data_IF_133042113467
#
_entry.id   IF_133042113467
#
_cell.length_a   1.000
_cell.length_b   1.000
_cell.length_c   1.000
_cell.angle_alpha   90.00
_cell.angle_beta   90.00
_cell.angle_gamma   90.00
#
_symmetry.space_group_name_H-M   'P 1'
#
loop_
_entity.id
_entity.type
_entity.pdbx_description
1 polymer ?
#
# COMPACT_ATOMS: atom_id res chain seq x y z
N UNK A 1 -51.15 -26.38 -27.71
CA UNK A 1 -49.64 -25.97 -28.19
C UNK A 1 -49.55 -24.43 -28.04
N UNK A 2 -48.40 -23.84 -27.38
CA UNK A 2 -47.52 -23.95 -27.57
C UNK A 2 -46.12 -22.96 -26.66
N UNK A 3 -45.70 -23.24 -25.90
CA UNK A 3 -44.19 -23.04 -25.45
C UNK A 3 -44.33 -21.36 -24.96
N UNK A 4 -44.33 -21.28 -23.88
CA UNK A 4 -42.73 -21.09 -23.06
C UNK A 4 -41.58 -20.44 -24.00
N UNK A 5 -41.06 -19.32 -22.96
CA UNK A 5 -40.04 -18.73 -23.02
C UNK A 5 -39.66 -17.25 -23.19
N UNK A 6 -39.50 -16.93 -22.14
CA UNK A 6 -38.13 -16.44 -20.95
C UNK A 6 -37.31 -15.96 -21.73
N UNK A 7 -36.78 -14.30 -22.20
CA UNK A 7 -35.25 -14.18 -21.57
C UNK A 7 -35.90 -12.83 -21.14
N UNK A 8 -35.74 -12.34 -19.80
CA UNK A 8 -35.34 -11.33 -19.05
C UNK A 8 -34.14 -10.73 -19.89
N UNK A 9 -33.51 -10.27 -20.58
CA UNK A 9 -32.26 -9.54 -20.38
C UNK A 9 -32.12 -8.48 -19.48
N UNK A 10 -31.96 -8.85 -18.30
CA UNK A 10 -31.75 -7.79 -16.87
C UNK A 10 -30.27 -7.36 -17.21
N UNK A 11 -30.36 -5.71 -18.07
CA UNK A 11 -28.95 -5.33 -18.10
C UNK A 11 -28.72 -4.99 -16.95
N UNK A 12 -27.94 -5.90 -16.40
CA UNK A 12 -26.79 -5.36 -15.15
C UNK A 12 -25.37 -4.78 -16.40
N UNK A 13 -26.16 -3.57 -15.97
CA UNK A 13 -24.68 -2.66 -16.35
C UNK A 13 -23.57 -2.61 -14.92
N UNK A 14 -22.70 -3.40 -14.88
CA UNK A 14 -21.77 -3.46 -13.90
C UNK A 14 -21.32 -2.05 -13.33
N UNK A 15 -21.99 -1.65 -12.35
CA UNK A 15 -21.19 -0.06 -11.71
C UNK A 15 -19.57 -0.46 -11.45
N UNK A 16 -19.03 -0.40 -12.85
CA UNK A 16 -17.42 -0.20 -12.09
C UNK A 16 -17.14 0.92 -11.53
N UNK A 17 -16.64 0.57 -10.24
CA UNK A 17 -15.89 2.35 -9.17
C UNK A 17 -14.88 2.35 -10.07
N UNK A 18 -14.71 2.70 -11.35
CA UNK A 18 -13.46 3.21 -11.42
C UNK A 18 -12.27 4.16 -10.56
N UNK A 19 -11.70 3.97 -9.29
CA UNK A 19 -10.61 4.81 -9.11
C UNK A 19 -9.70 5.04 -9.77
N UNK A 20 -9.20 6.32 -10.31
CA UNK A 20 -8.14 6.84 -10.85
C UNK A 20 -7.13 5.97 -10.84
N UNK A 21 -6.17 5.73 -12.26
CA UNK A 21 -5.39 4.69 -12.61
C UNK A 21 -4.25 4.85 -12.00
N UNK A 22 -3.89 6.07 -11.47
CA UNK A 22 -2.62 5.94 -10.60
C UNK A 22 -3.13 5.84 -9.18
N UNK A 23 -4.01 6.25 -8.67
CA UNK A 23 -4.46 5.72 -7.17
C UNK A 23 -4.28 4.27 -7.25
N UNK A 24 -5.06 3.58 -8.08
CA UNK A 24 -5.02 2.03 -8.01
C UNK A 24 -3.72 1.83 -8.23
N UNK A 25 -2.98 1.87 -9.30
CA UNK A 25 -1.05 2.21 -9.27
C UNK A 25 -0.24 2.35 -8.00
N UNK A 26 -0.42 3.24 -7.52
CA UNK A 26 0.14 3.84 -6.18
C UNK A 26 -0.41 2.75 -4.98
N UNK A 27 -1.47 2.71 -4.45
CA UNK A 27 -1.82 1.51 -3.51
C UNK A 27 -1.33 0.03 -3.85
N UNK A 28 -1.68 -0.25 -5.40
CA UNK A 28 -1.05 -1.20 -5.46
C UNK A 28 0.35 -1.81 -5.05
N UNK A 29 1.56 -1.07 -5.63
CA UNK A 29 2.62 -0.91 -5.16
C UNK A 29 2.81 -0.79 -3.87
N UNK A 30 2.42 -0.02 -2.87
CA UNK A 30 2.10 0.14 -1.64
C UNK A 30 1.99 -1.41 -0.56
N UNK A 31 0.84 -1.67 -1.37
CA UNK A 31 0.34 -2.82 -0.40
C UNK A 31 1.09 -4.37 -1.16
N UNK A 32 1.61 -4.51 -2.38
CA UNK A 32 2.04 -5.25 -3.19
C UNK A 32 3.34 -4.93 -3.75
N UNK A 33 4.40 -3.95 -3.30
CA UNK A 33 5.59 -4.21 -3.88
C UNK A 33 6.73 -5.04 -4.30
N UNK A 34 8.14 -4.97 -4.54
CA UNK A 34 8.87 -6.38 -4.71
C UNK A 34 9.25 -7.08 -4.02
N UNK A 35 8.50 -7.02 -2.57
CA UNK A 35 9.01 -8.16 -1.10
C UNK A 35 8.51 -7.74 -0.51
N UNK A 36 8.12 -7.40 0.78
CA UNK A 36 7.19 -7.28 1.71
C UNK A 36 6.38 -6.00 1.52
N UNK A 37 5.12 -6.21 2.03
CA UNK A 37 3.95 -5.15 1.71
C UNK A 37 3.89 -4.04 2.37
N UNK A 38 4.35 -2.69 2.37
CA UNK A 38 4.69 -1.71 2.66
C UNK A 38 3.71 -1.40 4.21
N UNK A 39 2.33 -1.53 3.72
CA UNK A 39 1.03 -1.57 4.76
C UNK A 39 1.72 -2.67 5.91
N UNK A 40 1.88 -3.64 6.23
CA UNK A 40 2.33 -4.59 6.80
C UNK A 40 3.31 -4.33 7.99
N UNK A 41 4.07 -3.18 7.63
CA UNK A 41 4.80 -2.35 9.04
C UNK A 41 4.48 -0.88 9.09
N UNK A 42 3.97 -0.46 8.05
CA UNK A 42 3.50 0.99 8.16
C UNK A 42 1.98 1.77 7.88
N UNK A 43 1.27 0.77 8.07
CA UNK A 43 -0.10 0.83 8.22
C UNK A 43 -0.96 0.73 7.08
N UNK A 44 -1.97 0.99 6.96
CA UNK A 44 -2.62 1.36 5.68
C UNK A 44 -2.90 2.55 4.58
N UNK A 45 -2.73 3.53 5.36
CA UNK A 45 -2.62 4.69 4.70
C UNK A 45 -1.25 5.66 5.89
N UNK A 46 -0.26 4.90 6.08
CA UNK A 46 1.00 5.23 6.09
C UNK A 46 1.04 5.90 7.63
N UNK A 47 0.06 5.12 8.57
CA UNK A 47 -0.11 5.98 10.57
C UNK A 47 1.30 5.17 11.07
N UNK A 48 1.76 4.35 10.52
CA UNK A 48 2.68 3.64 11.11
C UNK A 48 2.83 2.64 12.17
N UNK A 49 3.22 2.14 13.35
CA UNK A 49 2.70 0.68 13.67
C UNK A 49 3.92 0.06 14.77
N UNK A 50 3.65 -0.98 15.60
CA UNK A 50 4.43 -1.72 16.03
C UNK A 50 4.69 -3.26 15.58
N UNK A 51 5.74 -3.53 15.04
CA UNK A 51 5.90 -4.47 13.67
C UNK A 51 5.88 -5.56 14.53
N UNK A 52 6.84 -5.51 15.81
CA UNK A 52 6.81 -6.74 16.62
C UNK A 52 7.34 -6.31 18.42
N UNK A 53 7.21 -7.03 19.42
CA UNK A 53 7.25 -7.55 20.77
C UNK A 53 8.80 -8.53 20.91
N UNK A 54 9.83 -8.25 20.93
CA UNK A 54 10.97 -9.22 21.06
C UNK A 54 11.68 -8.82 22.03
N UNK A 55 12.67 -9.62 22.74
CA UNK A 55 13.41 -9.72 23.80
C UNK A 55 15.03 -10.14 23.31
N UNK A 56 15.45 -9.39 23.74
CA UNK A 56 16.69 -8.87 23.22
C UNK A 56 17.93 -9.29 24.60
N UNK A 57 19.27 -9.92 24.74
CA UNK A 57 20.00 -9.99 26.07
C UNK A 57 18.75 -9.82 27.48
N UNK A 58 17.75 -10.27 27.69
CA UNK A 58 16.69 -10.30 28.50
C UNK A 58 16.26 -8.55 28.54
N UNK A 59 16.55 -7.96 27.69
CA UNK A 59 15.78 -6.79 27.62
C UNK A 59 14.36 -7.30 26.69
N UNK A 60 13.27 -6.77 27.49
CA UNK A 60 11.94 -6.41 26.29
C UNK A 60 12.25 -5.23 24.88
N UNK A 61 12.33 -5.18 23.74
CA UNK A 61 12.21 -4.09 23.05
C UNK A 61 10.52 -4.43 22.01
N UNK A 62 10.51 -3.08 21.36
CA UNK A 62 9.24 -3.03 20.58
C UNK A 62 9.89 -2.47 19.33
N UNK A 63 9.99 -3.37 17.92
CA UNK A 63 10.52 -2.53 16.75
C UNK A 63 8.98 -1.80 16.44
N UNK A 64 9.59 -1.04 15.87
CA UNK A 64 8.45 0.58 15.51
C UNK A 64 8.65 0.64 14.00
N UNK A 65 7.50 0.70 13.42
CA UNK A 65 7.58 1.58 11.89
C UNK A 65 6.62 3.25 12.46
N UNK A 66 7.66 4.00 11.46
CA UNK A 66 7.29 5.69 11.81
C UNK A 66 5.86 5.80 10.85
N UNK A 67 5.58 6.83 11.01
CA UNK A 67 4.50 7.91 10.27
C UNK A 67 5.37 7.78 9.03
N UNK A 68 4.25 7.71 7.80
CA UNK A 68 5.17 8.34 6.65
C UNK A 68 4.40 8.54 5.78
N UNK A 69 3.09 9.15 6.45
CA UNK A 69 2.09 10.58 5.73
C UNK A 69 1.92 11.64 6.47
N UNK A 70 3.13 11.94 6.83
CA UNK A 70 3.48 13.49 7.37
C UNK A 70 4.76 13.99 7.32
N UNK A 71 5.54 13.36 6.24
CA UNK A 71 6.95 14.23 5.97
C UNK A 71 7.41 14.09 4.57
N UNK A 72 8.18 15.04 4.28
CA UNK A 72 8.59 15.91 3.05
C UNK A 72 8.67 14.75 1.70
N UNK A 73 8.53 14.74 0.45
CA UNK A 73 8.93 13.86 -0.59
C UNK A 73 10.47 13.22 -0.44
N UNK A 74 11.38 14.70 -0.15
CA UNK A 74 12.66 14.02 -0.58
C UNK A 74 13.21 13.05 0.96
N UNK A 75 12.18 13.08 1.67
CA UNK A 75 12.68 12.14 3.24
C UNK A 75 12.51 10.75 2.68
N UNK A 76 11.10 10.27 1.91
CA UNK A 76 10.25 9.37 1.61
C UNK A 76 11.14 8.67 0.59
N UNK A 77 11.61 9.68 -0.40
CA UNK A 77 12.30 8.67 -1.39
C UNK A 77 13.75 8.32 -0.87
N UNK A 78 14.48 8.95 -0.03
CA UNK A 78 15.76 8.63 0.72
C UNK A 78 15.70 7.43 1.16
N UNK A 79 14.39 7.31 2.01
CA UNK A 79 14.02 6.12 2.69
C UNK A 79 14.46 4.65 2.05
N UNK A 80 13.39 4.57 0.54
CA UNK A 80 13.63 3.88 0.00
C UNK A 80 14.91 3.26 -0.58
N UNK A 81 15.91 4.15 -0.79
CA UNK A 81 17.26 3.90 -1.44
C UNK A 81 18.04 3.26 -0.38
N UNK A 82 18.17 3.95 0.77
CA UNK A 82 18.63 3.40 2.57
C UNK A 82 18.04 2.40 2.74
N UNK A 83 18.98 0.99 3.23
CA UNK A 83 18.67 0.03 3.61
C UNK A 83 18.52 0.56 5.89
N UNK A 84 17.52 0.87 5.93
CA UNK A 84 17.37 1.09 7.83
C UNK A 84 16.92 0.31 8.22
N UNK A 85 17.45 -0.39 9.35
CA UNK A 85 17.00 -1.17 10.02
C UNK A 85 16.47 -2.79 9.50
N UNK A 86 15.16 -2.61 9.94
CA UNK A 86 14.37 -3.81 8.61
C UNK A 86 13.87 -3.66 7.44
N UNK A 87 13.96 -2.53 7.67
CA UNK A 87 13.09 -1.95 5.96
C UNK A 87 13.90 -2.91 4.80
N UNK A 88 13.09 -3.62 3.96
CA UNK A 88 13.23 -3.99 2.67
C UNK A 88 13.78 -3.08 1.80
N UNK A 89 14.73 -3.71 1.09
CA UNK A 89 14.98 -2.46 -0.39
C UNK A 89 13.81 -3.23 -1.74
N UNK A 90 13.22 -1.97 -2.23
CA UNK A 90 12.53 -2.48 -3.05
C UNK A 90 13.03 -2.39 -4.64
N UNK A 91 13.99 -1.66 -4.87
CA UNK A 91 14.70 -1.35 -6.07
C UNK A 91 12.93 -0.55 -7.31
N UNK A 92 12.73 0.42 -6.93
CA UNK A 92 11.12 0.81 -7.46
C UNK A 92 12.37 2.37 -8.55
N UNK A 93 11.04 2.60 -9.42
CA UNK A 93 11.46 3.74 -9.85
C UNK A 93 10.91 4.84 -9.62
N UNK A 94 12.02 6.31 -9.70
CA UNK A 94 11.31 7.33 -9.57
C UNK A 94 9.55 8.02 -9.48
N UNK A 95 9.15 7.48 -10.62
CA UNK A 95 7.45 7.53 -11.23
C UNK A 95 6.51 6.41 -9.80
N UNK A 96 7.27 5.14 -9.40
CA UNK A 96 6.68 4.34 -8.55
C UNK A 96 7.10 5.02 -7.51
N UNK A 97 7.59 5.48 -6.82
CA UNK A 97 8.20 5.89 -5.52
C UNK A 97 6.70 7.34 -5.54
N UNK A 98 6.86 7.91 -6.62
CA UNK A 98 6.33 9.21 -6.68
C UNK A 98 4.77 8.29 -6.78
N UNK A 99 4.45 7.73 -7.40
CA UNK A 99 2.72 7.42 -7.46
C UNK A 99 2.48 6.67 -6.27
N UNK A 100 3.12 5.61 -4.93
CA UNK A 100 2.89 5.34 -3.46
C UNK A 100 2.92 7.05 -2.45
N UNK A 101 3.75 8.00 -2.81
CA UNK A 101 3.80 9.00 -2.41
C UNK A 101 2.33 9.72 -2.32
N UNK A 102 2.22 10.14 -3.93
CA UNK A 102 0.83 10.42 -4.15
C UNK A 102 -0.69 9.66 -2.93
N UNK A 103 -0.67 8.23 -3.15
CA UNK A 103 -1.42 7.62 -2.66
C UNK A 103 -1.36 7.87 -1.25
N UNK A 104 -0.41 8.05 -0.28
CA UNK A 104 -0.34 8.19 1.04
C UNK A 104 -0.80 9.59 1.66
N UNK A 105 -0.85 10.22 0.51
CA UNK A 105 -0.84 12.27 1.02
C UNK A 105 -2.48 12.65 0.41
N UNK A 106 -2.84 12.10 -0.46
CA UNK A 106 -4.61 12.18 -0.57
C UNK A 106 -5.43 11.94 0.33
N UNK A 107 -6.26 12.90 0.69
CA UNK A 107 -7.12 13.00 1.25
C UNK A 107 -8.07 11.94 1.06
#
# INVERSE_FOLDING_TARGET
MSKKLFLLVAINVLWANDEPLVENYGKNLYENPRGIACNKCHGNKGEGGVIAHYKHKGVNKTLLAPRINNIEFSTFSQALDVQKGVMPRYFLTDEEITAIYMYLYRP
#
